data_IF_683762940370
#
_entry.id   IF_683762940370
#
_cell.length_a   1.000
_cell.length_b   1.000
_cell.length_c   1.000
_cell.angle_alpha   90.00
_cell.angle_beta   90.00
_cell.angle_gamma   90.00
#
_symmetry.space_group_name_H-M   'P 1'
#
loop_
_entity.id
_entity.type
_entity.pdbx_description
1 polymer ?
#
# COMPACT_ATOMS: atom_id res chain seq x y z
N UNK A 1 11.97 3.18 -16.85
CA UNK A 1 12.90 4.15 -15.86
C UNK A 1 12.94 6.24 -15.72
N UNK A 2 12.07 6.85 -15.46
CA UNK A 2 11.79 8.16 -15.60
C UNK A 2 12.72 8.56 -16.68
N UNK A 3 13.52 8.93 -16.41
CA UNK A 3 14.35 9.57 -17.09
C UNK A 3 14.57 9.00 -18.83
N UNK A 4 14.66 7.73 -19.05
CA UNK A 4 14.52 7.08 -20.34
C UNK A 4 13.52 7.30 -21.18
N UNK A 5 12.33 7.09 -20.38
CA UNK A 5 10.81 7.56 -21.13
C UNK A 5 10.95 8.71 -21.09
N UNK A 6 11.29 9.64 -21.14
CA UNK A 6 11.29 11.38 -21.25
C UNK A 6 9.73 11.84 -20.45
N UNK A 7 9.54 11.21 -19.59
CA UNK A 7 8.56 11.42 -18.36
C UNK A 7 9.63 12.71 -17.25
N UNK A 8 8.68 13.94 -17.15
CA UNK A 8 9.36 15.11 -16.41
C UNK A 8 9.19 14.81 -14.58
N UNK A 9 8.30 13.86 -14.58
CA UNK A 9 8.20 12.85 -12.58
C UNK A 9 7.33 12.30 -12.73
N UNK A 10 7.26 11.31 -11.45
CA UNK A 10 6.32 10.53 -12.10
C UNK A 10 5.84 10.18 -9.91
N UNK A 11 4.67 10.01 -9.95
CA UNK A 11 4.31 9.62 -8.05
C UNK A 11 4.57 8.41 -8.00
N UNK A 12 5.25 8.17 -6.92
CA UNK A 12 5.42 6.82 -6.17
C UNK A 12 5.02 6.35 -4.70
N UNK A 13 4.28 5.36 -4.41
CA UNK A 13 3.74 5.09 -3.25
C UNK A 13 4.48 3.93 -2.55
N UNK A 14 4.87 4.41 -1.62
CA UNK A 14 5.61 3.03 -0.79
C UNK A 14 6.67 3.33 -0.23
N UNK A 15 7.66 2.99 0.30
CA UNK A 15 8.77 3.30 0.87
C UNK A 15 10.09 3.31 -0.14
N UNK A 16 10.75 4.80 0.22
CA UNK A 16 11.61 5.12 -0.69
C UNK A 16 12.77 4.43 -0.51
N UNK A 17 13.62 4.07 -1.56
CA UNK A 17 14.75 3.45 -1.67
C UNK A 17 15.63 4.44 -2.00
N UNK A 18 16.91 4.26 -1.87
CA UNK A 18 18.19 5.24 -2.06
C UNK A 18 18.06 5.16 -3.75
N UNK A 19 18.29 6.13 -3.94
CA UNK A 19 18.40 7.07 -5.46
C UNK A 19 18.83 8.03 -5.81
N UNK A 20 19.07 8.50 -6.94
CA UNK A 20 19.55 9.89 -7.21
C UNK A 20 18.93 10.92 -7.26
N UNK A 21 17.41 10.45 -7.55
CA UNK A 21 15.81 11.30 -7.60
C UNK A 21 16.13 12.01 -6.80
N UNK A 22 15.01 12.92 -6.93
CA UNK A 22 14.28 14.00 -5.74
C UNK A 22 13.17 13.65 -5.76
N UNK A 23 12.93 12.80 -4.41
CA UNK A 23 11.73 12.72 -3.96
C UNK A 23 10.57 13.95 -2.66
N UNK A 24 10.01 14.19 -3.55
CA UNK A 24 9.46 15.01 -2.54
C UNK A 24 7.87 14.33 -1.82
N UNK A 25 7.61 13.86 -0.60
CA UNK A 25 6.09 13.55 0.57
C UNK A 25 5.21 14.61 0.14
N UNK A 26 3.94 14.15 -0.50
CA UNK A 26 3.24 14.79 -0.40
C UNK A 26 1.57 14.30 0.62
N UNK A 27 2.02 13.00 0.60
CA UNK A 27 1.10 12.64 1.61
C UNK A 27 1.60 11.19 2.35
N UNK A 28 0.42 10.65 3.01
CA UNK A 28 0.55 9.49 3.82
C UNK A 28 -0.24 8.58 2.88
N UNK A 29 -0.28 7.04 2.90
CA UNK A 29 -0.30 5.87 2.45
C UNK A 29 -0.20 5.15 3.54
N UNK A 30 -1.75 4.50 4.46
CA UNK A 30 -2.00 3.80 5.06
C UNK A 30 -2.22 2.11 4.38
N UNK A 31 -1.65 1.34 5.01
CA UNK A 31 -2.28 -0.06 4.68
C UNK A 31 -2.79 -0.90 5.14
N UNK A 32 -3.56 -2.02 4.86
CA UNK A 32 -4.25 -3.30 5.89
C UNK A 32 -3.83 -3.85 5.17
N UNK A 33 -3.65 -5.43 6.37
CA UNK A 33 -4.14 -6.86 5.53
C UNK A 33 -4.86 -7.21 5.53
N UNK A 34 -5.52 -7.70 4.81
CA UNK A 34 -6.98 -7.81 4.36
C UNK A 34 -7.51 -9.40 3.61
N UNK A 35 -9.08 -9.75 3.96
CA UNK A 35 -9.38 -11.03 3.44
C UNK A 35 -10.56 -10.62 3.70
N UNK A 36 -11.68 -11.85 2.56
CA UNK A 36 -12.84 -11.52 2.59
C UNK A 36 -13.11 -12.68 3.70
N UNK A 37 -14.57 -12.13 4.18
CA UNK A 37 -15.41 -13.23 5.18
C UNK A 37 -15.26 -14.80 4.80
N UNK A 38 -15.50 -14.78 3.53
CA UNK A 38 -15.68 -16.32 2.99
C UNK A 38 -14.20 -16.87 3.33
N UNK A 39 -13.27 -16.30 2.62
CA UNK A 39 -11.75 -16.77 2.75
C UNK A 39 -11.60 -17.11 4.66
N UNK A 40 -11.66 -15.65 5.15
CA UNK A 40 -11.61 -16.49 6.99
C UNK A 40 -12.47 -17.56 7.27
N UNK A 41 -13.56 -17.59 6.77
CA UNK A 41 -14.31 -18.56 7.53
C UNK A 41 -14.00 -20.45 6.97
N UNK A 42 -13.35 -20.12 5.62
CA UNK A 42 -12.94 -21.54 5.13
C UNK A 42 -11.08 -21.91 5.53
N UNK A 43 -10.27 -20.96 5.49
CA UNK A 43 -8.97 -20.75 5.96
C UNK A 43 -8.43 -20.40 7.14
N UNK A 44 -9.26 -19.48 8.03
CA UNK A 44 -9.04 -18.96 9.33
C UNK A 44 -8.00 -17.51 8.73
N UNK A 45 -7.94 -16.50 10.12
CA UNK A 45 -7.00 -15.78 9.33
C UNK A 45 -5.92 -15.54 10.20
N UNK A 46 -4.59 -15.53 9.79
CA UNK A 46 -3.44 -15.13 10.36
C UNK A 46 -3.23 -14.43 11.49
N UNK A 47 -2.96 -14.86 12.83
CA UNK A 47 -2.52 -13.79 13.75
C UNK A 47 -1.27 -13.72 14.07
N UNK A 48 -0.67 -14.09 13.02
CA UNK A 48 1.09 -13.39 13.32
C UNK A 48 1.36 -13.45 11.81
N UNK A 49 2.75 -12.52 11.41
CA UNK A 49 3.06 -12.54 10.02
C UNK A 49 3.80 -13.63 9.88
N UNK A 50 4.67 -14.51 10.91
CA UNK A 50 4.77 -15.78 10.47
C UNK A 50 3.87 -16.81 9.71
N UNK A 51 2.81 -16.80 10.34
CA UNK A 51 1.38 -17.96 9.53
C UNK A 51 1.21 -17.10 8.40
N UNK A 52 1.48 -16.41 7.98
CA UNK A 52 1.19 -16.09 6.41
C UNK A 52 2.33 -16.93 5.38
N UNK A 53 2.95 -17.80 5.72
CA UNK A 53 3.52 -18.93 5.09
C UNK A 53 2.05 -20.32 4.87
N UNK A 54 0.97 -20.01 5.29
CA UNK A 54 0.63 -21.05 5.28
C UNK A 54 -0.86 -20.16 4.57
N UNK A 55 -0.93 -19.22 3.70
CA UNK A 55 -1.64 -18.46 3.56
C UNK A 55 -1.78 -18.11 2.38
N UNK A 56 -2.43 -18.31 1.07
CA UNK A 56 -2.83 -17.79 -0.04
C UNK A 56 -2.24 -16.13 -0.33
N UNK A 57 -1.52 -15.79 -0.42
CA UNK A 57 -0.93 -14.15 -0.72
C UNK A 57 -1.25 -13.67 -2.11
N UNK A 58 -1.95 -12.92 -2.55
CA UNK A 58 -2.49 -11.95 -3.73
C UNK A 58 -1.39 -10.95 -3.41
N UNK A 59 -0.48 -11.26 -4.19
CA UNK A 59 0.61 -10.23 -4.68
C UNK A 59 0.95 -9.53 -5.98
N UNK A 60 1.42 -8.49 -5.97
CA UNK A 60 1.90 -7.34 -6.81
C UNK A 60 2.93 -8.06 -7.05
N UNK A 61 4.11 -8.54 -6.79
CA UNK A 61 4.99 -8.93 -7.39
C UNK A 61 6.10 -10.07 -6.76
N UNK A 62 6.96 -9.73 -6.57
CA UNK A 62 7.70 -10.83 -5.26
C UNK A 62 8.14 -9.96 -4.26
N UNK A 63 7.41 -8.86 -3.87
CA UNK A 63 7.46 -8.14 -3.16
C UNK A 63 7.75 -8.83 -1.41
N UNK A 64 8.37 -7.84 -0.95
CA UNK A 64 7.93 -8.23 1.27
C UNK A 64 7.13 -7.60 1.64
N UNK A 65 6.83 -7.94 2.81
CA UNK A 65 5.65 -7.45 3.34
C UNK A 65 6.08 -6.90 4.83
N UNK A 66 6.04 -6.28 4.76
CA UNK A 66 6.67 -5.48 6.28
C UNK A 66 5.58 -4.99 7.76
N UNK A 67 5.90 -5.52 8.60
CA UNK A 67 4.70 -5.19 9.88
C UNK A 67 5.53 -4.65 11.15
N UNK A 68 4.98 -3.95 11.74
CA UNK A 68 5.03 -3.58 13.25
C UNK A 68 4.98 -4.51 14.07
N UNK A 69 5.72 -4.68 15.23
CA UNK A 69 5.50 -5.05 16.81
C UNK A 69 6.11 -4.63 17.42
N UNK A 70 5.29 -3.28 18.42
CA UNK A 70 5.90 -2.49 18.72
C UNK A 70 6.68 -1.51 17.67
N UNK A 71 8.07 -1.11 18.46
CA UNK A 71 8.88 -0.70 17.49
C UNK A 71 9.23 -1.09 16.63
N UNK A 72 9.55 -2.70 16.43
CA UNK A 72 10.17 -3.54 15.61
C UNK A 72 9.81 -3.81 14.15
N UNK A 73 10.38 -3.48 13.38
CA UNK A 73 9.94 -4.16 12.09
C UNK A 73 9.86 -5.68 11.78
N UNK A 74 8.84 -6.20 11.13
CA UNK A 74 8.95 -7.75 11.03
C UNK A 74 8.86 -7.73 9.60
N UNK A 75 9.76 -8.88 8.47
CA UNK A 75 9.69 -8.60 7.33
C UNK A 75 9.14 -10.21 6.89
N UNK A 76 8.27 -10.53 6.36
CA UNK A 76 7.74 -11.43 5.48
C UNK A 76 7.81 -11.73 4.42
N UNK A 77 8.19 -12.83 3.36
CA UNK A 77 7.96 -13.20 2.27
C UNK A 77 7.07 -14.26 2.06
N UNK A 78 5.86 -13.53 1.73
CA UNK A 78 4.32 -14.28 1.73
C UNK A 78 4.85 -14.52 0.14
N UNK A 79 3.38 -15.97 0.52
CA UNK A 79 3.39 -16.63 -1.19
C UNK A 79 2.72 -17.04 -1.89
N UNK A 80 2.24 -16.62 -2.73
CA UNK A 80 1.10 -16.83 -3.39
C UNK A 80 0.98 -17.24 -4.53
N UNK A 81 -0.04 -17.91 -5.44
CA UNK A 81 -0.40 -17.92 -7.05
C UNK A 81 -0.85 -16.88 -7.76
N UNK A 82 -1.57 -16.30 -7.69
CA UNK A 82 -2.34 -14.83 -8.00
C UNK A 82 -1.39 -13.48 -8.02
N UNK A 83 -0.91 -12.93 -9.36
CA UNK A 83 -0.05 -11.69 -9.06
C UNK A 83 -0.83 -10.62 -10.15
N UNK A 84 -0.77 -9.61 -9.38
CA UNK A 84 -1.62 -8.80 -10.36
C UNK A 84 -0.58 -7.49 -10.22
N UNK A 85 -0.17 -6.58 -11.13
CA UNK A 85 0.48 -5.19 -10.78
C UNK A 85 -0.68 -4.24 -10.65
N UNK A 86 -2.07 -4.58 -10.78
CA UNK A 86 -3.39 -3.50 -10.27
C UNK A 86 -3.75 -4.20 -9.28
N UNK A 87 -3.74 -2.92 -8.12
CA UNK A 87 -4.50 -2.90 -7.09
C UNK A 87 -5.98 -3.07 -7.18
N UNK A 88 -6.88 -2.69 -8.10
CA UNK A 88 -8.27 -3.01 -8.19
C UNK A 88 -8.27 -4.53 -8.34
N UNK A 89 -7.32 -5.14 -9.12
CA UNK A 89 -7.29 -6.56 -9.30
C UNK A 89 -7.35 -7.12 -7.87
N UNK A 90 -6.40 -6.98 -7.42
CA UNK A 90 -5.89 -7.54 -5.81
C UNK A 90 -7.11 -7.01 -5.50
N UNK A 91 -7.90 -6.71 -5.14
CA UNK A 91 -9.02 -5.87 -4.33
C UNK A 91 -10.07 -7.31 -4.84
N UNK A 92 -10.34 -7.23 -5.96
CA UNK A 92 -11.56 -8.17 -6.99
C UNK A 92 -11.28 -9.44 -6.31
N UNK A 93 -9.67 -9.97 -6.40
CA UNK A 93 -9.31 -11.34 -6.07
C UNK A 93 -9.45 -11.28 -4.31
N UNK A 94 -9.00 -10.80 -3.49
CA UNK A 94 -9.45 -10.69 -1.99
C UNK A 94 -10.90 -10.83 -1.80
N UNK A 95 -11.58 -9.81 -2.42
CA UNK A 95 -13.40 -9.75 -2.40
C UNK A 95 -13.69 -11.22 -2.39
N UNK A 96 -13.56 -11.39 -3.93
CA UNK A 96 -13.58 -13.02 -4.57
C UNK A 96 -13.27 -14.61 -3.81
N UNK A 97 -12.53 -13.92 -2.31
CA UNK A 97 -11.58 -15.18 -1.49
C UNK A 97 -10.97 -15.67 -1.54
N UNK A 98 -9.97 -15.14 -2.98
CA UNK A 98 -8.59 -16.07 -3.63
C UNK A 98 -7.78 -16.22 -2.46
N UNK A 99 -7.48 -15.42 -1.31
CA UNK A 99 -6.78 -15.23 -0.63
C UNK A 99 -6.54 -13.71 0.29
N UNK A 100 -5.33 -13.54 0.85
CA UNK A 100 -5.04 -12.52 1.92
C UNK A 100 -4.47 -11.70 1.46
N UNK A 101 -4.53 -10.27 0.96
CA UNK A 101 -4.26 -9.52 0.42
C UNK A 101 -3.73 -7.87 1.44
N UNK A 102 -2.61 -7.07 1.29
CA UNK A 102 -1.88 -6.19 1.54
C UNK A 102 -1.62 -4.76 0.67
N UNK A 103 -3.06 -3.94 1.27
CA UNK A 103 -3.64 -3.22 0.16
C UNK A 103 -4.01 -2.32 1.00
N UNK A 104 -3.30 -0.56 0.13
CA UNK A 104 -3.91 0.69 0.77
C UNK A 104 -5.47 0.85 1.40
N UNK A 105 -5.25 1.69 2.15
CA UNK A 105 -6.65 2.20 2.31
C UNK A 105 -7.51 2.86 1.62
N UNK A 106 -6.87 3.61 0.72
CA UNK A 106 -7.49 4.36 -0.43
C UNK A 106 -8.18 3.46 -1.55
N UNK A 107 -7.68 1.96 -1.90
CA UNK A 107 -8.21 1.47 -2.66
C UNK A 107 -9.41 0.10 -1.63
N UNK A 108 -9.56 -0.04 -0.33
CA UNK A 108 -10.07 -0.79 -0.05
C UNK A 108 -11.43 -0.44 1.45
N UNK A 109 -11.22 1.18 1.40
CA UNK A 109 -12.11 2.03 2.31
C UNK A 109 -13.73 1.52 2.41
N UNK A 110 -14.17 1.62 1.05
CA UNK A 110 -15.56 1.41 0.68
C UNK A 110 -15.82 -0.62 0.59
N UNK A 111 -14.92 -1.34 0.32
CA UNK A 111 -14.87 -2.71 0.63
C UNK A 111 -14.80 -3.41 2.03
N UNK A 112 -14.26 -2.43 2.98
CA UNK A 112 -14.25 -2.52 4.48
C UNK A 112 -15.73 -1.98 4.73
N UNK A 113 -16.34 -0.53 4.82
CA UNK A 113 -17.23 -0.34 5.19
C UNK A 113 -18.26 -1.24 4.54
N UNK A 114 -18.39 -1.88 3.31
CA UNK A 114 -19.36 -2.78 2.98
C UNK A 114 -19.03 -4.23 3.65
N UNK A 115 -18.70 -4.25 4.69
CA UNK A 115 -18.03 -5.59 5.10
C UNK A 115 -17.83 -6.42 4.19
N UNK A 116 -17.13 -6.33 2.70
CA UNK A 116 -16.88 -7.25 1.84
C UNK A 116 -15.39 -7.93 1.28
N UNK A 117 -14.18 -6.91 2.59
CA UNK A 117 -13.26 -6.73 2.94
C UNK A 117 -12.98 -6.67 4.88
N UNK A 118 -12.36 -7.70 5.30
CA UNK A 118 -12.12 -7.49 6.41
C UNK A 118 -10.61 -6.95 6.80
N UNK A 119 -10.23 -6.11 7.72
CA UNK A 119 -8.75 -6.42 7.95
C UNK A 119 -8.94 -7.29 9.14
N UNK A 120 -7.20 -8.06 9.15
CA UNK A 120 -7.07 -9.16 9.47
C UNK A 120 -5.72 -8.50 10.00
N UNK A 121 -5.07 -9.73 11.45
CA UNK A 121 -3.49 -9.17 12.00
C UNK A 121 -3.18 -7.63 12.62
N UNK A 122 -4.45 -7.22 12.86
CA UNK A 122 -4.70 -5.81 12.94
C UNK A 122 -3.16 -4.98 14.34
N UNK A 123 -2.96 -6.61 15.30
CA UNK A 123 -1.70 -6.31 16.02
C UNK A 123 -0.98 -5.27 15.32
N UNK A 124 -0.74 -6.17 14.38
CA UNK A 124 0.83 -5.95 13.81
C UNK A 124 0.39 -5.15 12.12
N UNK A 125 0.28 -3.92 12.23
CA UNK A 125 -0.15 -2.81 11.39
C UNK A 125 1.35 -2.94 10.68
N UNK A 126 0.96 -2.75 9.46
CA UNK A 126 2.26 -2.74 8.41
C UNK A 126 2.63 -0.91 8.74
N UNK A 127 3.72 -0.81 8.56
CA UNK A 127 4.80 0.55 8.40
C UNK A 127 3.44 1.74 7.53
N UNK A 128 3.77 3.12 8.42
CA UNK A 128 3.33 4.01 7.45
C UNK A 128 4.20 4.06 6.52
N UNK A 129 3.11 3.97 4.95
CA UNK A 129 4.33 4.26 3.55
C UNK A 129 3.97 5.88 3.29
N UNK A 130 4.56 6.03 2.54
CA UNK A 130 4.30 7.59 1.46
C UNK A 130 3.73 7.82 0.22
N UNK A 131 3.51 8.67 -0.32
CA UNK A 131 2.78 8.52 -1.96
C UNK A 131 3.88 10.29 -1.68
N UNK A 132 4.89 10.22 -2.80
CA UNK A 132 6.27 11.28 -3.69
C UNK A 132 6.09 11.15 -4.97
N UNK A 133 5.88 12.71 -5.03
CA UNK A 133 6.70 12.85 -6.47
C UNK A 133 8.05 12.79 -6.16
N UNK A 134 8.29 12.34 -7.31
CA UNK A 134 10.15 11.90 -7.53
C UNK A 134 10.42 12.49 -9.11
N UNK A 135 11.52 13.09 -9.04
CA UNK A 135 11.77 13.51 -10.21
C UNK A 135 13.40 13.91 -10.50
N UNK A 136 13.90 13.80 -12.09
CA UNK A 136 15.43 13.68 -12.03
C UNK A 136 16.16 14.99 -11.45
N UNK A 137 17.01 14.41 -11.06
CA UNK A 137 17.74 16.13 -10.22
C UNK A 137 18.07 17.12 -10.72
N UNK A 138 18.37 18.30 -10.49
CA UNK A 138 18.32 19.40 -10.80
C UNK A 138 17.69 21.12 -10.15
N UNK A 139 18.42 21.80 -10.19
CA UNK A 139 18.43 23.06 -8.82
C UNK A 139 17.02 23.35 -8.92
N UNK A 140 15.93 23.36 -9.87
CA UNK A 140 14.47 24.30 -9.53
C UNK A 140 13.48 23.41 -10.69
N UNK A 141 12.46 22.63 -10.04
CA UNK A 141 11.40 21.97 -10.83
C UNK A 141 10.82 23.08 -11.64
N UNK A 142 10.58 22.37 -12.42
CA UNK A 142 9.59 23.11 -13.13
C UNK A 142 8.20 23.42 -12.86
N UNK A 143 7.60 24.32 -13.62
CA UNK A 143 6.57 25.49 -12.84
C UNK A 143 5.48 23.99 -12.78
N UNK A 144 5.22 23.42 -14.06
CA UNK A 144 4.15 22.28 -14.03
C UNK A 144 4.15 21.25 -12.65
N UNK A 145 5.32 20.66 -12.85
CA UNK A 145 5.49 19.94 -11.37
C UNK A 145 5.24 20.68 -9.91
N UNK A 146 5.46 21.85 -9.87
CA UNK A 146 5.34 22.39 -8.42
C UNK A 146 3.70 22.70 -8.44
N UNK A 147 3.26 22.52 -9.44
CA UNK A 147 1.45 22.60 -9.01
C UNK A 147 0.73 21.34 -8.89
N UNK A 148 1.34 20.53 -9.39
CA UNK A 148 1.14 19.49 -9.20
C UNK A 148 1.45 18.58 -8.27
N UNK A 149 2.32 18.78 -7.39
CA UNK A 149 2.91 18.82 -5.99
C UNK A 149 2.29 19.28 -4.88
N UNK A 150 1.30 20.79 -5.50
CA UNK A 150 1.17 21.60 -4.47
C UNK A 150 -0.13 20.98 -4.45
N UNK A 151 -0.96 20.56 -5.30
CA UNK A 151 -2.47 20.01 -5.85
C UNK A 151 -2.29 18.71 -4.81
N UNK A 152 -1.46 17.59 -5.22
CA UNK A 152 -1.41 16.55 -4.82
C UNK A 152 -1.45 16.19 -2.99
N UNK A 153 -0.74 18.00 -2.52
CA UNK A 153 -0.48 17.85 -0.96
C UNK A 153 -1.53 18.33 -0.79
N UNK A 154 -2.48 19.19 -1.31
CA UNK A 154 -3.80 19.77 -0.74
C UNK A 154 -4.66 18.68 -1.02
N UNK A 155 -5.05 17.82 -1.97
CA UNK A 155 -5.61 16.70 -2.17
C UNK A 155 -5.56 15.54 -0.69
N UNK A 156 -4.40 15.29 -0.62
CA UNK A 156 -3.63 14.08 0.37
C UNK A 156 -4.03 14.78 1.97
N UNK A 157 -4.17 16.62 2.05
CA UNK A 157 -4.39 16.75 3.19
C UNK A 157 -6.38 17.16 3.96
N UNK A 158 -6.87 17.19 2.36
CA UNK A 158 -8.50 17.31 2.79
C UNK A 158 -9.15 15.71 2.61
N UNK A 159 -8.50 14.57 1.91
CA UNK A 159 -9.00 13.34 1.90
C UNK A 159 -8.78 12.80 3.47
N UNK A 160 -10.00 12.10 3.81
CA UNK A 160 -10.21 11.32 4.74
C UNK A 160 -9.96 10.13 5.02
N UNK A 161 -9.67 9.37 3.67
CA UNK A 161 -9.00 8.13 3.60
C UNK A 161 -7.54 8.11 3.41
N UNK A 162 -6.90 9.20 3.38
CA UNK A 162 -5.43 9.40 3.38
C UNK A 162 -5.26 9.81 4.95
N UNK A 163 -6.10 10.49 6.08
CA UNK A 163 -6.41 10.63 7.43
C UNK A 163 -6.10 9.28 8.26
N UNK A 164 -5.02 8.65 8.29
CA UNK A 164 -4.76 7.13 9.42
C UNK A 164 -5.55 7.72 10.44
N UNK A 165 -7.07 6.16 10.33
CA UNK A 165 -7.75 5.96 11.20
C UNK A 165 -6.97 6.08 12.78
N UNK A 166 -6.09 6.88 13.38
CA UNK A 166 -5.99 6.72 14.98
C UNK A 166 -6.96 6.03 15.20
N UNK A 167 -6.34 4.91 15.67
CA UNK A 167 -7.18 3.22 16.73
C UNK A 167 -7.03 4.18 17.59
N UNK A 168 -8.47 4.50 18.12
CA UNK A 168 -9.37 4.54 20.09
C UNK A 168 -9.11 2.84 20.54
#
# INVERSE_FOLDING_TARGET
MIIAEGYDCAIRVGYLQDSNLIARRVGPIHGKLLASPGYIHAHGAPETPDQLAQHEALMQGTETWQFMDGDKTLTVRPQGRFKADNGAALVAAATAGLGVAYLPDCLTHDHVAAGALVPIMTRYPPPPAGAYVIRPPGQHPARKIRVLTDLLIEHFGQSPHFAGTDAE
#
